data_IF_330007960925
#
_entry.id   IF_330007960925
#
_cell.length_a   1.000
_cell.length_b   1.000
_cell.length_c   1.000
_cell.angle_alpha   90.00
_cell.angle_beta   90.00
_cell.angle_gamma   90.00
#
_symmetry.space_group_name_H-M   'P 1'
#
loop_
_entity.id
_entity.type
_entity.pdbx_description
1 polymer ?
#
# COMPACT_ATOMS: atom_id res chain seq x y z
N UNK A 1 59.44 7.67 18.09
CA UNK A 1 58.67 7.87 16.78
C UNK A 1 58.98 6.69 15.52
N UNK A 2 57.57 6.09 15.23
CA UNK A 2 57.60 4.48 14.46
C UNK A 2 57.19 5.04 13.05
N UNK A 3 57.45 5.17 12.27
CA UNK A 3 56.44 5.85 10.87
C UNK A 3 56.69 4.68 10.45
N UNK A 4 55.01 4.06 10.19
CA UNK A 4 54.66 2.45 9.70
C UNK A 4 54.73 3.27 8.24
N UNK A 5 55.12 3.24 7.42
CA UNK A 5 54.49 3.39 6.26
C UNK A 5 53.52 2.91 5.18
N UNK A 6 52.51 3.07 4.80
CA UNK A 6 50.62 2.98 4.30
C UNK A 6 51.19 2.62 2.85
N UNK A 7 51.10 1.47 2.41
CA UNK A 7 51.58 1.13 0.98
C UNK A 7 49.88 1.16 0.38
N UNK A 8 50.22 2.59 -0.23
CA UNK A 8 48.41 3.17 -1.41
C UNK A 8 48.35 1.63 -2.34
N UNK A 9 48.06 0.87 -2.45
CA UNK A 9 47.41 -0.49 -3.47
C UNK A 9 46.36 0.67 -4.28
N UNK A 10 46.93 0.47 -5.51
CA UNK A 10 45.79 0.78 -6.62
C UNK A 10 44.51 -0.18 -6.54
N UNK A 11 43.61 0.76 -6.07
CA UNK A 11 42.03 0.04 -6.35
C UNK A 11 41.36 1.05 -7.31
N UNK A 12 41.93 0.14 -8.21
CA UNK A 12 41.22 0.58 -10.02
C UNK A 12 40.85 -0.66 -10.72
N UNK A 13 40.14 -1.37 -10.27
CA UNK A 13 38.91 -3.07 -10.81
C UNK A 13 38.20 -3.12 -10.17
N UNK A 14 37.16 -2.65 -10.54
CA UNK A 14 35.31 -2.63 -10.23
C UNK A 14 34.58 -1.90 -11.08
N UNK A 15 34.95 -1.39 -12.40
CA UNK A 15 33.79 -0.70 -13.01
C UNK A 15 33.49 -1.46 -14.27
N UNK A 16 33.61 -2.67 -14.58
CA UNK A 16 33.16 -3.66 -15.71
C UNK A 16 32.36 -4.59 -15.35
N UNK A 17 31.10 -4.83 -15.95
CA UNK A 17 30.03 -5.42 -16.01
C UNK A 17 28.62 -5.19 -15.33
N UNK A 18 27.81 -4.05 -15.72
CA UNK A 18 26.56 -4.16 -16.11
C UNK A 18 25.91 -3.21 -17.22
N UNK A 19 26.79 -3.46 -17.78
CA UNK A 19 26.03 -3.70 -19.32
C UNK A 19 25.65 -5.15 -19.89
N UNK A 20 24.76 -5.37 -19.02
CA UNK A 20 23.92 -6.31 -19.15
C UNK A 20 23.14 -6.37 -20.99
N UNK A 21 23.86 -6.77 -21.57
CA UNK A 21 23.05 -6.60 -22.72
C UNK A 21 21.45 -6.72 -23.20
N UNK A 22 20.34 -5.82 -23.24
CA UNK A 22 19.29 -5.85 -23.34
C UNK A 22 19.15 -6.95 -24.91
N UNK A 23 19.30 -8.00 -24.18
CA UNK A 23 18.87 -9.42 -25.86
C UNK A 23 17.18 -8.55 -25.46
N UNK A 24 16.49 -8.07 -26.74
CA UNK A 24 15.37 -8.29 -26.79
C UNK A 24 14.53 -9.61 -26.10
N UNK A 25 13.75 -9.75 -25.17
CA UNK A 25 12.79 -10.82 -25.26
C UNK A 25 12.22 -11.77 -26.31
N UNK A 26 12.32 -12.47 -26.65
CA UNK A 26 11.92 -13.51 -27.60
C UNK A 26 10.68 -13.58 -27.69
N UNK A 27 9.97 -13.21 -29.18
CA UNK A 27 8.60 -12.15 -29.17
C UNK A 27 7.19 -12.82 -28.64
N UNK A 28 6.88 -12.46 -27.61
CA UNK A 28 6.20 -13.50 -26.50
C UNK A 28 4.61 -13.88 -27.73
N UNK A 29 4.79 -14.92 -27.91
CA UNK A 29 3.47 -15.68 -28.52
C UNK A 29 2.02 -15.05 -27.60
N UNK A 30 1.53 -14.23 -27.39
CA UNK A 30 0.26 -14.02 -26.64
C UNK A 30 -1.23 -14.70 -27.13
N UNK A 31 -1.29 -15.28 -28.33
CA UNK A 31 -2.07 -16.21 -29.44
C UNK A 31 -1.87 -17.35 -28.58
N UNK A 32 -1.30 -17.63 -28.15
CA UNK A 32 -1.53 -19.03 -27.24
C UNK A 32 -2.47 -19.41 -26.52
N UNK A 33 -3.91 -20.20 -26.79
CA UNK A 33 -4.79 -20.53 -25.83
C UNK A 33 -4.34 -21.62 -24.97
N UNK A 34 -4.51 -21.23 -23.60
CA UNK A 34 -4.11 -22.47 -22.91
C UNK A 34 -5.42 -23.31 -22.23
N UNK A 35 -5.76 -24.03 -22.99
CA UNK A 35 -6.65 -24.82 -22.17
C UNK A 35 -6.90 -24.81 -21.00
N UNK A 36 -8.49 -25.06 -20.77
CA UNK A 36 -8.98 -25.17 -19.56
C UNK A 36 -8.24 -26.24 -18.83
N UNK A 37 -7.42 -26.65 -17.69
CA UNK A 37 -7.09 -28.14 -16.67
C UNK A 37 -8.65 -28.64 -16.56
N UNK A 38 -8.09 -30.31 -16.70
CA UNK A 38 -8.77 -31.20 -16.48
C UNK A 38 -9.46 -31.12 -14.76
N UNK A 39 -10.85 -31.74 -14.70
CA UNK A 39 -11.77 -31.18 -13.74
C UNK A 39 -11.19 -31.97 -12.10
N UNK A 40 -9.97 -32.84 -12.33
CA UNK A 40 -9.18 -33.72 -11.58
C UNK A 40 -8.39 -32.85 -10.85
N UNK A 41 -7.66 -31.94 -11.97
CA UNK A 41 -6.63 -31.40 -11.87
C UNK A 41 -7.11 -29.85 -10.85
N UNK A 42 -8.12 -29.33 -10.86
CA UNK A 42 -9.43 -28.11 -10.59
C UNK A 42 -9.31 -28.98 -9.58
N UNK A 43 -9.94 -29.98 -9.06
CA UNK A 43 -10.37 -30.64 -7.67
C UNK A 43 -8.73 -30.61 -6.56
N UNK A 44 -8.23 -31.00 -7.48
CA UNK A 44 -6.48 -31.20 -6.37
C UNK A 44 -5.96 -29.81 -6.23
N UNK A 45 -5.94 -28.94 -6.81
CA UNK A 45 -5.68 -27.34 -6.40
C UNK A 45 -6.89 -26.45 -5.23
N UNK A 46 -8.48 -27.15 -5.64
CA UNK A 46 -8.75 -27.03 -4.04
C UNK A 46 -8.63 -27.31 -2.97
N UNK A 47 -8.33 -28.51 -2.86
CA UNK A 47 -8.05 -29.40 -1.92
C UNK A 47 -6.29 -28.87 -1.43
N UNK A 48 -6.02 -28.72 -1.95
CA UNK A 48 -4.32 -27.94 -1.42
C UNK A 48 -4.77 -26.59 -1.00
N UNK A 49 -5.72 -25.31 -1.43
CA UNK A 49 -6.30 -24.38 -0.88
C UNK A 49 -6.91 -24.53 0.64
N UNK A 50 -7.63 -25.39 0.35
CA UNK A 50 -8.17 -25.88 1.36
C UNK A 50 -7.68 -26.30 2.75
N UNK A 51 -6.49 -27.31 2.50
CA UNK A 51 -5.13 -27.57 3.47
C UNK A 51 -5.89 -29.43 3.46
N UNK A 52 -6.91 -29.21 2.86
CA UNK A 52 -7.23 -30.73 2.76
C UNK A 52 -6.57 -32.23 2.27
N UNK A 53 -5.40 -31.56 1.44
CA UNK A 53 -3.94 -32.46 0.46
C UNK A 53 -3.03 -31.27 0.80
N UNK A 54 -1.85 -32.03 1.34
CA UNK A 54 -0.60 -30.90 1.71
C UNK A 54 0.28 -31.29 0.29
N UNK A 55 0.31 -29.95 -0.25
CA UNK A 55 1.53 -30.03 -1.38
C UNK A 55 2.53 -30.92 -1.34
N UNK A 56 2.91 -30.73 0.19
CA UNK A 56 4.48 -31.67 0.43
C UNK A 56 4.13 -32.99 1.36
N UNK A 57 3.93 -34.02 0.89
CA UNK A 57 4.32 -35.24 2.08
C UNK A 57 5.43 -34.36 2.93
N UNK A 58 4.87 -35.02 4.37
CA UNK A 58 5.80 -34.60 5.45
C UNK A 58 7.32 -35.32 5.89
N UNK A 59 7.33 -35.96 4.40
CA UNK A 59 9.45 -36.09 4.92
C UNK A 59 9.51 -36.37 3.14
N UNK A 60 9.05 -35.63 2.12
CA UNK A 60 8.79 -36.08 0.59
C UNK A 60 9.00 -34.60 -0.22
N UNK A 61 9.98 -33.95 -1.23
CA UNK A 61 9.96 -32.97 -1.66
C UNK A 61 8.42 -33.04 -2.44
N UNK A 62 8.12 -31.36 -3.13
CA UNK A 62 6.75 -31.63 -3.44
C UNK A 62 6.66 -32.44 -4.68
N UNK A 63 5.57 -33.20 -5.02
CA UNK A 63 5.31 -34.22 -6.07
C UNK A 63 5.73 -33.00 -7.67
N UNK A 64 6.48 -33.63 -8.49
CA UNK A 64 6.20 -33.03 -9.68
C UNK A 64 4.94 -33.15 -10.08
N UNK A 65 4.07 -33.95 -10.12
CA UNK A 65 3.16 -34.30 -10.08
C UNK A 65 2.22 -33.07 -9.52
N UNK A 66 2.14 -32.44 -8.33
CA UNK A 66 1.86 -31.48 -7.65
C UNK A 66 1.98 -30.36 -8.36
N UNK A 67 3.29 -29.93 -8.05
CA UNK A 67 3.65 -28.53 -9.03
C UNK A 67 3.25 -28.39 -10.46
N UNK A 68 3.08 -29.38 -11.04
CA UNK A 68 2.33 -29.15 -12.34
C UNK A 68 1.12 -28.98 -12.69
N UNK A 69 0.14 -29.39 -11.52
CA UNK A 69 -1.23 -29.21 -11.62
C UNK A 69 -1.37 -28.03 -11.21
N UNK A 70 -0.51 -27.18 -10.22
CA UNK A 70 -0.73 -26.08 -9.86
C UNK A 70 -0.18 -25.18 -10.64
N UNK A 71 1.09 -24.92 -11.63
CA UNK A 71 1.58 -24.67 -12.57
C UNK A 71 0.12 -24.61 -13.62
N UNK A 72 0.15 -25.16 -14.36
CA UNK A 72 -0.93 -25.68 -15.44
C UNK A 72 -2.53 -24.64 -14.87
N UNK A 73 -3.01 -24.72 -13.57
CA UNK A 73 -3.97 -24.34 -12.92
C UNK A 73 -3.34 -22.31 -13.20
N UNK A 74 -2.31 -22.13 -12.71
CA UNK A 74 -1.50 -20.64 -12.64
C UNK A 74 -1.57 -20.25 -13.98
N UNK A 75 -0.87 -21.22 -14.99
CA UNK A 75 -1.06 -20.70 -16.30
C UNK A 75 -2.33 -20.56 -17.21
N UNK A 76 -2.98 -20.83 -16.46
CA UNK A 76 -4.54 -21.11 -17.52
C UNK A 76 -5.38 -19.63 -16.94
N UNK A 77 -5.18 -19.92 -15.70
CA UNK A 77 -5.68 -18.37 -15.07
C UNK A 77 -5.40 -16.97 -15.16
N UNK A 78 -3.83 -16.98 -15.63
CA UNK A 78 -3.59 -15.60 -16.40
C UNK A 78 -3.46 -15.54 -17.46
N UNK A 79 -3.24 -16.90 -18.45
CA UNK A 79 -3.72 -16.53 -19.50
C UNK A 79 -4.92 -16.46 -20.21
N UNK A 80 -5.53 -17.22 -19.38
CA UNK A 80 -7.43 -16.27 -19.87
C UNK A 80 -7.57 -14.91 -20.22
N UNK A 81 -6.77 -14.10 -19.14
CA UNK A 81 -7.00 -12.90 -19.86
C UNK A 81 -6.35 -12.50 -21.37
N UNK A 82 -5.59 -12.83 -21.54
CA UNK A 82 -5.21 -12.48 -22.80
C UNK A 82 -6.68 -13.50 -24.13
N UNK A 83 -7.31 -13.72 -23.44
CA UNK A 83 -8.83 -14.33 -24.82
C UNK A 83 -8.98 -13.42 -25.55
N UNK A 84 -8.77 -13.69 -26.97
CA UNK A 84 -9.24 -12.82 -27.65
C UNK A 84 -11.44 -12.90 -27.79
N UNK A 85 -11.84 -13.66 -26.99
CA UNK A 85 -13.26 -13.81 -27.11
C UNK A 85 -13.42 -13.28 -25.65
N UNK A 86 -12.73 -12.78 -24.60
CA UNK A 86 -12.98 -12.43 -23.30
C UNK A 86 -13.08 -10.87 -24.08
N UNK A 87 -11.80 -10.13 -24.31
CA UNK A 87 -11.23 -8.98 -24.96
C UNK A 87 -12.33 -8.08 -26.00
N UNK A 88 -13.48 -8.87 -26.48
CA UNK A 88 -14.22 -8.02 -27.37
C UNK A 88 -15.49 -7.03 -26.48
N UNK A 89 -14.96 -6.17 -27.43
CA UNK A 89 -16.15 -4.54 -27.02
C UNK A 89 -17.34 -5.23 -27.28
N UNK A 90 -17.87 -6.01 -27.64
CA UNK A 90 -19.40 -6.40 -27.84
C UNK A 90 -19.80 -6.84 -27.07
N UNK A 91 -20.78 -7.04 -26.36
CA UNK A 91 -21.68 -7.50 -25.66
C UNK A 91 -22.24 -8.93 -26.23
N UNK A 92 -21.59 -9.72 -26.08
CA UNK A 92 -21.93 -11.20 -26.46
C UNK A 92 -23.71 -11.35 -26.08
N UNK A 93 -24.30 -11.68 -27.11
CA UNK A 93 -25.46 -12.17 -26.73
C UNK A 93 -25.80 -13.22 -25.53
N UNK A 94 -26.65 -13.36 -24.76
CA UNK A 94 -26.88 -14.28 -24.23
C UNK A 94 -26.72 -15.94 -24.69
N UNK A 95 -26.49 -17.22 -23.99
CA UNK A 95 -25.46 -17.12 -22.88
C UNK A 95 -24.09 -16.24 -23.55
N UNK A 96 -23.86 -15.06 -22.63
CA UNK A 96 -22.59 -14.64 -22.92
C UNK A 96 -21.34 -15.10 -22.29
N UNK A 97 -20.12 -15.71 -23.06
CA UNK A 97 -18.77 -15.89 -22.06
C UNK A 97 -18.88 -14.40 -21.17
N UNK A 98 -18.15 -15.46 -19.98
CA UNK A 98 -18.18 -14.76 -18.75
C UNK A 98 -17.00 -12.92 -19.03
N UNK A 99 -17.48 -11.92 -18.60
CA UNK A 99 -16.82 -10.72 -18.84
C UNK A 99 -15.48 -11.05 -18.65
N UNK A 100 -14.68 -10.23 -19.24
CA UNK A 100 -12.87 -10.50 -18.51
C UNK A 100 -13.23 -9.83 -16.90
N UNK A 101 -14.01 -8.87 -16.49
CA UNK A 101 -13.74 -8.28 -15.21
C UNK A 101 -14.05 -9.44 -14.28
N UNK A 102 -15.47 -10.42 -15.01
CA UNK A 102 -15.36 -11.39 -13.96
C UNK A 102 -14.91 -12.77 -13.78
N UNK A 103 -13.74 -12.44 -14.91
CA UNK A 103 -12.10 -13.91 -14.89
C UNK A 103 -11.81 -13.41 -13.53
N UNK A 104 -11.21 -12.62 -13.48
CA UNK A 104 -10.57 -11.97 -12.19
C UNK A 104 -11.22 -12.07 -10.85
N UNK A 105 -12.64 -12.14 -10.75
CA UNK A 105 -13.36 -12.27 -9.55
C UNK A 105 -13.62 -14.45 -9.85
N UNK A 106 -13.76 -14.85 -11.04
CA UNK A 106 -13.79 -15.98 -11.26
C UNK A 106 -12.40 -16.98 -10.02
N UNK A 107 -11.38 -16.22 -10.61
CA UNK A 107 -10.26 -16.44 -10.07
C UNK A 107 -10.29 -16.46 -8.74
N UNK A 108 -10.84 -15.66 -7.80
CA UNK A 108 -10.52 -15.51 -6.37
C UNK A 108 -10.75 -16.60 -5.90
N UNK A 109 -11.97 -17.89 -6.07
CA UNK A 109 -11.74 -19.09 -5.87
C UNK A 109 -10.83 -20.35 -5.58
N UNK A 110 -9.77 -19.52 -6.22
CA UNK A 110 -8.55 -20.62 -5.97
C UNK A 110 -7.37 -19.78 -5.08
N UNK A 111 -7.58 -18.90 -4.91
CA UNK A 111 -6.91 -17.92 -3.99
C UNK A 111 -7.53 -18.74 -2.41
N UNK A 112 -6.46 -18.48 -1.64
CA UNK A 112 -6.29 -17.84 -0.32
C UNK A 112 -6.46 -16.98 0.78
N UNK A 113 -7.21 -16.21 1.11
CA UNK A 113 -7.53 -15.44 1.55
C UNK A 113 -6.90 -15.45 3.19
N UNK A 114 -6.47 -14.60 3.96
CA UNK A 114 -6.58 -14.85 5.04
C UNK A 114 -7.37 -14.14 6.16
N UNK A 115 -8.84 -13.92 5.58
CA UNK A 115 -9.49 -13.50 5.92
C UNK A 115 -10.91 -13.77 5.14
N UNK A 116 -11.81 -14.19 6.14
CA UNK A 116 -13.27 -14.95 5.63
C UNK A 116 -14.14 -13.93 5.45
N UNK A 117 -13.74 -12.59 6.07
CA UNK A 117 -15.28 -11.85 6.06
C UNK A 117 -15.34 -11.36 4.49
N UNK A 118 -15.89 -10.79 4.19
CA UNK A 118 -16.35 -10.35 2.62
C UNK A 118 -16.69 -9.08 2.14
N UNK A 119 -16.62 -7.86 3.49
CA UNK A 119 -16.78 -6.56 3.32
C UNK A 119 -16.05 -5.10 3.71
N UNK A 120 -15.43 -5.65 4.43
CA UNK A 120 -14.64 -4.64 5.36
C UNK A 120 -13.06 -4.37 4.66
N UNK A 121 -12.76 -3.42 4.11
CA UNK A 121 -11.16 -3.34 3.40
C UNK A 121 -10.61 -3.04 5.18
N UNK A 122 -11.17 -2.41 6.03
CA UNK A 122 -10.03 -2.51 7.06
C UNK A 122 -10.62 -3.32 8.41
N UNK A 123 -9.67 -4.27 8.53
CA UNK A 123 -10.14 -4.74 10.10
C UNK A 123 -9.95 -3.99 11.17
N UNK A 124 -11.40 -3.61 11.23
CA UNK A 124 -11.93 -3.16 12.67
C UNK A 124 -10.75 -3.88 14.01
N UNK A 125 -9.91 -3.45 14.53
CA UNK A 125 -9.42 -3.38 15.53
C UNK A 125 -9.54 -3.36 16.97
N UNK A 126 -11.27 -3.72 16.69
CA UNK A 126 -11.87 -3.34 18.34
C UNK A 126 -10.87 -4.78 19.47
N UNK A 127 -9.78 -4.85 19.78
CA UNK A 127 -9.51 -5.49 20.85
C UNK A 127 -9.90 -7.40 20.55
N UNK A 128 -10.56 -7.90 19.56
CA UNK A 128 -10.48 -9.09 19.28
C UNK A 128 -10.25 -9.37 17.95
N UNK A 129 -9.36 -10.17 17.96
CA UNK A 129 -8.98 -10.54 16.43
C UNK A 129 -10.83 -11.02 16.03
N UNK A 130 -11.24 -10.09 14.35
CA UNK A 130 -12.63 -10.38 14.71
C UNK A 130 -12.94 -11.66 14.13
N UNK A 131 -14.18 -12.60 14.46
CA UNK A 131 -13.78 -13.83 14.65
C UNK A 131 -13.95 -14.84 13.82
N UNK A 132 -13.67 -14.02 12.55
CA UNK A 132 -13.43 -14.70 10.82
C UNK A 132 -11.94 -14.47 10.94
N UNK A 133 -11.04 -14.12 11.68
CA UNK A 133 -9.58 -14.15 10.97
C UNK A 133 -9.05 -15.84 11.53
N UNK A 134 -8.81 -16.53 10.75
CA UNK A 134 -8.28 -18.29 11.13
C UNK A 134 -6.47 -18.26 10.39
N UNK A 135 -5.85 -18.41 11.06
CA UNK A 135 -4.52 -18.47 10.88
C UNK A 135 -4.17 -19.92 10.01
N UNK A 136 -3.71 -19.63 8.67
CA UNK A 136 -3.10 -20.54 7.79
C UNK A 136 -2.88 -21.69 8.56
N UNK A 137 -3.23 -23.18 8.10
CA UNK A 137 -2.22 -24.31 8.56
C UNK A 137 -1.35 -24.11 7.45
N UNK A 138 -0.16 -25.16 8.08
CA UNK A 138 0.82 -24.97 7.25
C UNK A 138 0.88 -25.72 6.07
N UNK A 139 0.04 -26.19 5.74
CA UNK A 139 -0.60 -26.85 4.23
C UNK A 139 -0.88 -25.52 3.32
N UNK A 140 -1.78 -24.61 4.22
CA UNK A 140 -2.36 -23.17 3.37
C UNK A 140 -1.21 -22.76 3.06
N UNK A 141 -0.08 -22.42 3.92
CA UNK A 141 0.95 -21.21 4.18
C UNK A 141 1.52 -21.97 2.75
N UNK A 142 2.18 -23.03 2.84
CA UNK A 142 2.46 -23.98 1.16
C UNK A 142 2.53 -23.64 -0.30
N UNK A 143 0.52 -23.79 0.03
CA UNK A 143 -0.14 -23.46 -1.19
C UNK A 143 -0.13 -22.04 -1.46
N UNK A 144 0.08 -20.76 -0.40
CA UNK A 144 0.22 -19.56 -0.93
C UNK A 144 1.40 -19.25 -1.38
N UNK A 145 2.85 -19.85 -1.14
CA UNK A 145 4.04 -19.75 -1.54
C UNK A 145 3.95 -19.97 -2.81
N UNK A 146 3.57 -21.43 -2.99
CA UNK A 146 4.07 -22.61 -4.45
C UNK A 146 2.78 -21.66 -5.25
N UNK A 147 1.51 -21.81 -5.80
CA UNK A 147 0.69 -21.38 -6.45
C UNK A 147 0.87 -20.15 -6.47
N UNK A 148 1.28 -18.89 -5.45
CA UNK A 148 2.06 -17.41 -5.78
C UNK A 148 3.06 -17.36 -6.48
N UNK A 149 3.93 -18.27 -6.43
CA UNK A 149 4.49 -18.13 -7.45
C UNK A 149 4.75 -18.26 -8.71
N UNK A 150 3.68 -19.53 -8.74
CA UNK A 150 3.44 -19.53 -10.00
C UNK A 150 2.60 -18.92 -10.85
N UNK A 151 2.21 -18.27 -10.30
CA UNK A 151 0.67 -17.04 -10.63
C UNK A 151 1.66 -16.33 -11.35
N UNK A 152 2.84 -15.92 -10.03
CA UNK A 152 3.91 -14.50 -10.61
C UNK A 152 4.61 -14.73 -11.63
N UNK A 153 5.20 -15.88 -11.56
CA UNK A 153 5.72 -16.03 -12.59
C UNK A 153 5.02 -15.82 -14.68
N UNK A 154 3.61 -16.59 -14.66
CA UNK A 154 3.19 -16.09 -15.77
C UNK A 154 2.67 -14.54 -16.07
N UNK A 155 2.20 -14.02 -14.34
CA UNK A 155 2.19 -12.72 -14.74
C UNK A 155 2.71 -11.66 -15.52
N UNK A 156 4.00 -11.89 -14.71
CA UNK A 156 5.32 -11.16 -15.53
C UNK A 156 5.44 -11.45 -17.08
N UNK A 157 4.89 -12.03 -17.72
CA UNK A 157 4.59 -12.12 -19.41
C UNK A 157 3.30 -11.60 -19.93
N UNK A 158 2.16 -11.95 -19.16
CA UNK A 158 1.10 -11.10 -19.71
C UNK A 158 0.85 -9.73 -19.15
N UNK A 159 1.61 -8.77 -18.13
CA UNK A 159 1.62 -7.41 -17.80
C UNK A 159 2.63 -6.89 -18.94
N UNK A 160 3.02 -7.57 -19.40
CA UNK A 160 3.72 -6.98 -21.13
C UNK A 160 2.91 -7.12 -22.38
N UNK A 161 1.90 -7.00 -22.29
CA UNK A 161 1.03 -7.82 -23.60
C UNK A 161 0.90 -6.12 -23.99
N UNK A 162 0.73 -6.18 -25.81
CA UNK A 162 0.58 -4.80 -25.93
C UNK A 162 -1.04 -4.06 -25.72
N UNK A 163 -2.22 -4.70 -25.61
CA UNK A 163 -3.42 -4.40 -25.42
C UNK A 163 -3.59 -3.83 -24.05
N UNK A 164 -3.70 -2.64 -23.77
CA UNK A 164 -3.34 -1.97 -22.05
C UNK A 164 -5.11 -2.69 -21.16
N UNK A 165 -6.09 -2.93 -21.82
CA UNK A 165 -7.27 -3.82 -21.24
C UNK A 165 -6.73 -5.07 -20.69
N UNK A 166 -5.54 -6.36 -21.39
CA UNK A 166 -4.90 -7.13 -20.23
C UNK A 166 -4.32 -6.92 -19.51
N UNK A 167 -3.39 -5.55 -19.83
CA UNK A 167 -2.44 -5.21 -18.94
C UNK A 167 -2.86 -4.63 -17.48
N UNK A 168 -4.29 -4.05 -17.54
CA UNK A 168 -5.34 -3.59 -16.25
C UNK A 168 -5.73 -4.81 -15.91
N UNK A 169 -5.90 -5.88 -16.74
CA UNK A 169 -6.96 -7.13 -15.57
C UNK A 169 -5.35 -7.83 -14.91
N UNK A 170 -4.21 -7.74 -15.72
CA UNK A 170 -3.20 -8.85 -15.27
C UNK A 170 -2.72 -7.76 -13.72
N UNK A 171 -2.86 -6.39 -13.49
CA UNK A 171 -2.66 -5.26 -12.83
C UNK A 171 -4.14 -5.97 -11.48
N UNK A 172 -5.09 -6.02 -11.70
CA UNK A 172 -6.19 -6.60 -10.72
C UNK A 172 -5.66 -7.75 -10.32
N UNK A 173 -5.30 -8.43 -11.00
CA UNK A 173 -5.16 -10.10 -11.01
C UNK A 173 -4.17 -10.34 -9.96
N UNK A 174 -2.77 -8.91 -10.16
CA UNK A 174 -1.57 -8.80 -8.70
C UNK A 174 -2.34 -8.29 -7.63
N UNK A 175 -3.18 -7.47 -7.84
CA UNK A 175 -3.60 -6.91 -6.40
C UNK A 175 -4.81 -8.53 -5.85
N UNK A 176 -4.87 -9.05 -6.66
CA UNK A 176 -5.95 -10.36 -5.49
C UNK A 176 -4.88 -11.27 -4.96
N UNK A 177 -3.69 -11.20 -5.95
CA UNK A 177 -2.41 -12.50 -5.07
C UNK A 177 -1.52 -11.73 -3.94
N UNK A 178 -1.54 -10.13 -4.23
CA UNK A 178 -1.35 -9.21 -3.18
C UNK A 178 -2.14 -10.14 -1.66
N UNK A 179 -3.47 -9.82 -1.93
CA UNK A 179 -4.67 -9.87 -0.43
C UNK A 179 -4.12 -11.59 -0.40
N UNK A 180 -3.52 -12.43 -0.76
CA UNK A 180 -2.97 -14.03 -0.22
C UNK A 180 -1.98 -13.81 0.79
N UNK A 181 -0.85 -13.12 1.38
CA UNK A 181 -0.24 -12.64 1.67
C UNK A 181 0.76 -13.06 1.03
N UNK A 182 1.13 -13.28 -0.33
CA UNK A 182 2.51 -13.66 -1.01
C UNK A 182 3.39 -12.53 -0.92
N UNK A 183 4.47 -13.04 -0.41
CA UNK A 183 5.48 -11.71 -0.13
C UNK A 183 6.23 -11.74 -1.00
N UNK A 184 6.99 -12.98 -2.06
CA UNK A 184 7.91 -13.36 -3.03
C UNK A 184 7.33 -12.08 -4.02
N UNK A 185 6.48 -11.59 -4.33
CA UNK A 185 6.33 -10.27 -5.01
C UNK A 185 6.59 -9.41 -4.76
N UNK A 186 6.95 -9.10 -3.74
CA UNK A 186 7.68 -7.70 -3.47
C UNK A 186 8.51 -7.01 -4.30
N UNK A 187 9.49 -7.76 -4.33
CA UNK A 187 10.90 -7.11 -5.42
C UNK A 187 9.97 -6.74 -7.00
N UNK A 188 9.24 -7.38 -7.38
CA UNK A 188 8.91 -7.33 -9.02
C UNK A 188 8.05 -5.95 -8.51
N UNK A 189 6.99 -5.61 -7.42
CA UNK A 189 6.25 -4.51 -7.54
C UNK A 189 6.88 -3.36 -6.99
N UNK A 190 8.28 -3.46 -6.03
CA UNK A 190 9.11 -2.36 -6.24
C UNK A 190 9.58 -1.97 -7.50
N UNK A 191 10.00 -2.71 -8.85
CA UNK A 191 10.75 -2.74 -10.36
C UNK A 191 9.53 -2.04 -10.39
N UNK A 192 7.91 -2.61 -11.08
CA UNK A 192 7.16 -1.42 -11.48
C UNK A 192 7.15 -0.28 -10.76
N UNK A 193 7.09 -0.12 -9.58
CA UNK A 193 6.85 1.21 -9.06
C UNK A 193 8.42 2.61 -9.60
N UNK A 194 9.15 1.96 -9.51
CA UNK A 194 10.63 2.40 -9.70
C UNK A 194 10.68 2.94 -11.20
N UNK A 195 10.60 1.39 -11.77
CA UNK A 195 10.46 1.47 -13.80
C UNK A 195 9.73 3.51 -14.35
N UNK A 196 11.30 3.62 -14.61
CA UNK A 196 10.79 4.98 -15.65
C UNK A 196 9.41 4.80 -16.62
N UNK A 197 9.94 3.50 -17.59
CA UNK A 197 9.26 3.22 -18.42
C UNK A 197 7.97 2.50 -18.24
N UNK A 198 7.30 2.39 -16.70
CA UNK A 198 6.46 1.48 -16.41
C UNK A 198 4.86 1.85 -16.52
N UNK A 199 3.99 1.34 -17.09
CA UNK A 199 2.55 2.15 -17.68
C UNK A 199 2.22 2.85 -16.52
N UNK A 200 1.72 4.04 -16.43
CA UNK A 200 0.48 4.70 -15.20
C UNK A 200 -0.14 4.09 -14.31
N UNK A 201 -0.81 3.35 -15.18
CA UNK A 201 -1.88 1.90 -15.00
C UNK A 201 -1.55 1.47 -13.83
N UNK A 202 -0.41 0.18 -14.36
CA UNK A 202 0.25 -0.92 -13.90
C UNK A 202 0.76 -0.60 -12.13
N UNK A 203 1.64 0.93 -12.18
CA UNK A 203 1.94 1.74 -10.85
C UNK A 203 0.92 1.30 -9.84
N UNK A 204 -0.33 2.29 -10.37
CA UNK A 204 -0.88 2.51 -9.47
C UNK A 204 -1.65 0.86 -8.73
N UNK A 205 -1.66 -0.09 -9.76
CA UNK A 205 -2.31 -1.25 -8.98
C UNK A 205 -0.78 -2.38 -8.51
N UNK A 206 0.28 -1.44 -8.78
CA UNK A 206 1.73 -2.32 -7.78
C UNK A 206 1.06 -1.28 -6.34
N UNK A 207 1.15 -0.14 -6.31
CA UNK A 207 0.28 0.65 -5.14
C UNK A 207 -0.29 0.06 -4.13
N UNK A 208 -1.85 -0.61 -5.06
CA UNK A 208 -3.02 -0.95 -4.75
C UNK A 208 -2.63 -2.73 -3.75
N UNK A 209 -1.23 -3.54 -4.23
CA UNK A 209 -1.19 -4.39 -4.08
C UNK A 209 -0.33 -4.73 -3.01
N UNK A 210 0.65 -3.82 -3.08
CA UNK A 210 1.33 -3.00 -1.92
C UNK A 210 0.20 -2.93 -0.62
N UNK A 211 -0.59 -2.13 -0.49
CA UNK A 211 -1.61 -2.16 0.49
C UNK A 211 -2.21 -3.30 0.80
N UNK A 212 -2.81 -4.01 0.03
CA UNK A 212 -2.68 -5.69 0.78
C UNK A 212 -1.48 -6.29 1.26
N UNK A 213 -0.82 -6.12 0.46
CA UNK A 213 0.17 -7.28 1.04
C UNK A 213 0.69 -6.66 2.86
N UNK A 214 0.71 -5.20 2.80
CA UNK A 214 0.99 -4.75 4.06
C UNK A 214 -0.09 -4.82 5.07
N UNK A 215 -1.27 -5.19 4.75
CA UNK A 215 -2.30 -5.21 5.52
C UNK A 215 -2.19 -6.99 5.84
N UNK A 216 -1.69 -7.77 5.32
CA UNK A 216 -1.74 -8.54 5.80
C UNK A 216 -0.87 -8.65 7.13
N UNK A 217 -1.07 -8.95 8.12
CA UNK A 217 -0.52 -9.54 9.57
C UNK A 217 0.03 -10.89 9.77
N UNK A 218 1.59 -10.79 10.20
CA UNK A 218 2.01 -11.88 10.14
C UNK A 218 1.59 -12.76 11.82
N UNK A 219 1.17 -13.76 11.45
CA UNK A 219 0.21 -14.63 12.44
C UNK A 219 0.90 -14.52 13.59
N UNK A 220 2.38 -14.55 13.74
CA UNK A 220 3.31 -15.07 14.97
C UNK A 220 3.55 -13.41 15.46
N UNK A 221 3.80 -12.35 15.14
CA UNK A 221 4.19 -11.04 15.23
C UNK A 221 3.07 -10.15 14.63
N UNK A 222 1.86 -10.01 15.54
CA UNK A 222 0.22 -9.61 14.74
C UNK A 222 0.66 -8.25 14.54
N UNK A 223 1.68 -6.91 15.27
CA UNK A 223 2.01 -5.53 14.66
C UNK A 223 3.20 -5.80 13.61
N UNK A 224 3.45 -6.70 13.13
CA UNK A 224 3.92 -6.58 11.80
C UNK A 224 3.43 -7.22 10.18
N UNK A 225 4.01 -6.73 9.63
CA UNK A 225 3.29 -7.25 7.94
C UNK A 225 4.00 -8.51 7.68
N UNK A 226 2.99 -9.37 6.79
CA UNK A 226 3.60 -10.85 6.07
C UNK A 226 5.44 -10.82 5.65
N UNK A 227 5.56 -9.77 5.11
CA UNK A 227 7.10 -9.80 4.52
C UNK A 227 8.07 -9.89 5.68
N UNK A 228 8.43 -11.08 5.68
CA UNK A 228 9.06 -11.02 7.09
C UNK A 228 10.67 -11.03 6.82
N UNK A 229 11.26 -10.58 5.52
CA UNK A 229 13.02 -10.64 5.35
C UNK A 229 12.68 -8.19 5.75
N UNK A 230 13.39 -8.21 6.80
CA UNK A 230 13.67 -6.90 6.84
C UNK A 230 14.60 -5.73 5.96
N UNK A 231 15.38 -6.02 5.47
CA UNK A 231 15.67 -5.69 3.98
C UNK A 231 14.80 -5.49 2.91
N UNK A 232 13.64 -6.72 2.85
CA UNK A 232 12.51 -6.32 1.87
C UNK A 232 11.73 -5.31 2.52
N UNK A 233 11.27 -5.58 3.68
CA UNK A 233 10.52 -4.20 4.22
C UNK A 233 11.18 -3.18 3.96
N UNK A 234 12.48 -2.75 4.45
CA UNK A 234 12.85 -1.23 3.89
C UNK A 234 12.59 -0.85 3.11
N UNK A 235 12.75 -1.72 1.70
CA UNK A 235 13.44 -1.26 0.76
C UNK A 235 11.57 -1.04 -0.04
N UNK A 236 10.64 -2.00 0.66
CA UNK A 236 9.36 -1.12 0.30
C UNK A 236 8.74 -0.05 0.96
N UNK A 237 9.14 0.33 1.82
CA UNK A 237 9.06 1.53 2.71
C UNK A 237 9.43 2.58 1.64
N UNK A 238 11.06 2.93 1.25
CA UNK A 238 11.66 3.43 0.74
C UNK A 238 10.98 3.83 -0.82
N UNK A 239 10.60 2.65 -1.42
CA UNK A 239 10.00 3.01 -2.63
C UNK A 239 8.97 3.73 -2.50
N UNK A 240 7.93 3.39 -1.57
CA UNK A 240 6.81 4.00 -1.16
C UNK A 240 7.05 5.17 -1.00
N UNK A 241 7.93 5.41 0.28
CA UNK A 241 8.70 7.03 0.75
C UNK A 241 9.16 7.74 -0.30
N UNK A 242 10.04 7.20 -0.95
CA UNK A 242 10.35 7.70 -2.35
C UNK A 242 8.74 8.48 -3.58
N UNK A 243 7.81 7.22 -3.47
CA UNK A 243 6.68 8.07 -4.70
C UNK A 243 6.18 8.97 -4.36
N UNK A 244 5.74 8.93 -2.87
CA UNK A 244 5.20 10.25 -1.73
C UNK A 244 5.82 11.21 -1.97
N UNK A 245 7.02 11.04 -2.03
CA UNK A 245 7.89 12.74 -1.89
C UNK A 245 8.38 12.90 -3.70
N UNK A 246 8.56 12.31 -4.27
CA UNK A 246 8.64 12.81 -5.29
C UNK A 246 8.00 14.14 -5.89
N UNK A 247 9.07 14.84 -6.78
CA UNK A 247 8.17 16.65 -7.13
C UNK A 247 8.63 15.86 -8.77
N UNK A 248 7.79 16.24 -9.16
CA UNK A 248 7.51 16.11 -10.41
C UNK A 248 7.92 16.66 -11.34
N UNK A 249 8.67 16.33 -12.61
CA UNK A 249 9.40 17.34 -13.65
C UNK A 249 7.55 17.91 -14.39
N UNK A 250 7.49 18.78 -13.66
CA UNK A 250 6.04 19.15 -14.67
C UNK A 250 6.63 20.26 -15.63
N UNK A 251 7.68 20.42 -16.45
CA UNK A 251 7.70 21.43 -17.58
C UNK A 251 6.35 22.09 -18.21
N UNK A 252 6.46 22.99 -18.56
CA UNK A 252 5.70 23.79 -19.23
C UNK A 252 5.80 23.67 -20.61
N UNK A 253 5.25 23.03 -21.52
CA UNK A 253 5.39 23.07 -22.70
C UNK A 253 5.63 24.39 -23.78
N UNK A 254 7.00 24.83 -24.51
CA UNK A 254 6.90 26.55 -24.97
C UNK A 254 5.80 26.46 -25.58
N UNK A 255 4.67 27.26 -25.15
CA UNK A 255 3.68 27.85 -26.19
C UNK A 255 4.14 28.78 -27.23
N UNK A 256 3.89 28.71 -27.94
CA UNK A 256 4.61 29.64 -29.39
C UNK A 256 3.22 30.25 -29.78
N UNK A 257 2.12 30.51 -28.58
CA UNK A 257 0.73 31.07 -29.47
C UNK A 257 -0.27 30.71 -28.09
N UNK A 258 -1.07 31.90 -28.09
CA UNK A 258 -2.30 31.71 -26.67
C UNK A 258 -2.98 30.72 -26.69
N UNK A 259 -3.51 29.75 -27.74
CA UNK A 259 -4.35 28.83 -27.98
C UNK A 259 -3.70 27.72 -27.51
N UNK A 260 -2.17 27.96 -27.73
CA UNK A 260 -1.41 26.38 -26.95
C UNK A 260 -0.55 26.80 -25.57
N UNK A 261 -0.57 27.89 -25.18
CA UNK A 261 -0.59 28.35 -23.86
C UNK A 261 -1.83 27.67 -22.94
N UNK A 262 -3.42 28.00 -23.78
CA UNK A 262 -4.32 27.57 -22.57
C UNK A 262 -4.54 26.08 -22.62
N UNK A 263 -4.17 25.22 -23.69
CA UNK A 263 -4.20 24.11 -23.97
C UNK A 263 -2.94 22.85 -23.11
N UNK A 264 -1.62 23.95 -23.32
CA UNK A 264 -0.62 23.76 -22.05
C UNK A 264 -1.11 23.54 -20.52
N UNK A 265 -2.12 24.43 -20.29
CA UNK A 265 -2.37 24.85 -18.78
C UNK A 265 -3.38 23.51 -18.51
N UNK A 266 -4.54 23.34 -19.51
CA UNK A 266 -5.04 22.51 -19.36
C UNK A 266 -4.43 20.96 -19.22
N UNK A 267 -3.68 20.43 -20.08
CA UNK A 267 -2.64 19.42 -19.54
C UNK A 267 -1.65 19.50 -18.51
N UNK A 268 -1.31 20.51 -17.46
CA UNK A 268 -0.83 20.57 -16.68
C UNK A 268 -1.12 20.01 -15.70
N UNK A 269 -2.95 20.90 -15.38
CA UNK A 269 -3.57 20.36 -14.34
C UNK A 269 -3.98 18.93 -14.43
N UNK A 270 -4.15 18.24 -15.76
CA UNK A 270 -4.64 16.87 -15.53
C UNK A 270 -3.52 16.47 -14.95
N UNK A 271 -1.76 16.07 -15.37
CA UNK A 271 -0.61 15.88 -15.35
C UNK A 271 -0.51 15.83 -13.64
N UNK A 272 -0.79 17.24 -13.20
CA UNK A 272 -0.98 17.80 -11.53
C UNK A 272 -1.85 16.22 -10.60
N UNK A 273 -3.45 16.10 -11.82
CA UNK A 273 -4.11 15.56 -11.05
C UNK A 273 -3.65 13.78 -11.12
N UNK A 274 -3.30 13.60 -12.19
CA UNK A 274 -2.90 12.46 -12.10
C UNK A 274 -1.87 11.85 -11.23
N UNK A 275 -0.64 12.91 -11.03
CA UNK A 275 0.32 12.74 -10.13
C UNK A 275 -0.42 12.65 -8.58
N UNK A 276 -1.32 13.66 -8.61
CA UNK A 276 -1.77 13.74 -6.56
C UNK A 276 -2.83 12.01 -6.94
N UNK A 277 -3.25 11.86 -7.34
CA UNK A 277 -4.03 10.50 -7.50
C UNK A 277 -2.82 8.90 -7.56
N UNK A 278 -1.90 8.97 -7.83
CA UNK A 278 -0.66 8.53 -8.40
C UNK A 278 -0.36 8.41 -6.37
N UNK A 279 0.08 9.48 -6.03
CA UNK A 279 0.72 10.11 -4.31
C UNK A 279 -0.33 9.32 -3.60
N UNK A 280 -1.43 9.73 -3.75
CA UNK A 280 -2.39 9.20 -2.96
C UNK A 280 -2.66 7.25 -2.50
N UNK A 281 -1.77 6.80 -3.53
CA UNK A 281 -2.39 5.64 -3.89
C UNK A 281 -1.01 4.72 -3.15
N UNK A 282 -0.01 5.44 -3.45
CA UNK A 282 1.56 5.23 -2.85
C UNK A 282 1.07 5.84 -0.73
N UNK A 283 0.77 6.63 -0.57
CA UNK A 283 -0.04 7.58 1.00
C UNK A 283 -0.62 5.97 1.42
N UNK A 284 -1.96 5.40 0.42
CA UNK A 284 -2.59 4.29 1.22
C UNK A 284 -2.10 3.23 1.31
N UNK A 285 -0.90 2.77 0.46
CA UNK A 285 -0.51 1.63 0.54
C UNK A 285 0.58 1.64 1.84
N UNK A 286 1.52 2.80 1.72
CA UNK A 286 2.26 3.20 3.42
C UNK A 286 1.17 2.46 4.57
N UNK A 287 -0.39 3.88 4.68
CA UNK A 287 -0.96 3.46 5.49
C UNK A 287 -1.61 2.55 6.07
N UNK A 288 -1.13 1.52 5.02
CA UNK A 288 -1.54 -0.19 5.61
C UNK A 288 -0.60 -0.45 6.15
N UNK A 289 0.63 -0.30 6.59
CA UNK A 289 1.74 -0.78 6.92
C UNK A 289 1.05 -0.70 8.95
N UNK A 290 1.41 -1.77 9.41
CA UNK A 290 1.24 -1.74 11.15
C UNK A 290 2.22 -1.36 11.77
N UNK A 291 3.47 -0.91 11.67
CA UNK A 291 4.99 -0.37 12.13
C UNK A 291 5.19 1.20 12.07
N UNK A 292 5.19 1.73 13.10
CA UNK A 292 5.80 3.20 12.88
C UNK A 292 7.20 3.62 12.20
N UNK A 293 7.76 2.60 12.83
CA UNK A 293 9.32 2.51 12.77
C UNK A 293 9.69 1.06 12.19
N UNK A 294 10.70 0.68 11.67
CA UNK A 294 10.78 -0.80 11.37
C UNK A 294 12.67 -0.47 11.57
N UNK A 295 13.06 -1.21 13.11
CA UNK A 295 14.17 -1.28 13.87
C UNK A 295 14.68 -3.05 12.58
N UNK A 296 16.27 -2.36 12.68
CA UNK A 296 17.16 -3.97 12.75
C UNK A 296 17.09 -5.03 14.34
N UNK A 297 17.78 -5.58 13.88
CA UNK A 297 18.22 -6.78 14.79
C UNK A 297 19.29 -6.19 16.22
N UNK A 298 19.53 -5.30 15.38
CA UNK A 298 20.72 -4.17 16.34
C UNK A 298 19.77 -3.07 17.23
N UNK A 299 18.52 -3.32 17.14
CA UNK A 299 17.86 -1.99 17.67
C UNK A 299 17.93 -0.46 16.40
N UNK A 300 18.28 -0.60 14.99
CA UNK A 300 18.98 0.66 14.64
C UNK A 300 17.30 1.16 13.63
N UNK A 301 17.38 1.97 13.50
CA UNK A 301 16.67 2.51 12.52
C UNK A 301 16.13 2.25 11.17
N UNK A 302 15.71 1.10 10.56
CA UNK A 302 15.98 0.89 8.90
C UNK A 302 14.87 1.60 8.61
N UNK A 303 13.75 2.22 8.57
CA UNK A 303 12.87 2.84 7.66
C UNK A 303 11.64 3.53 8.72
N UNK A 304 11.46 4.63 8.36
CA UNK A 304 10.01 5.24 8.90
C UNK A 304 9.29 5.52 8.46
N UNK A 305 8.32 4.47 8.04
CA UNK A 305 6.99 4.90 7.59
C UNK A 305 5.49 6.04 7.87
N UNK A 306 5.88 6.02 9.27
CA UNK A 306 5.02 7.00 10.40
C UNK A 306 5.32 8.12 10.00
N UNK A 307 7.06 8.55 9.63
CA UNK A 307 7.41 9.95 9.08
C UNK A 307 6.63 10.44 8.05
N UNK A 308 7.11 9.88 6.97
CA UNK A 308 5.84 9.82 5.58
C UNK A 308 5.14 10.08 5.15
N UNK A 309 3.76 9.82 6.16
CA UNK A 309 2.79 10.03 6.51
C UNK A 309 2.12 10.86 7.11
N UNK A 310 2.91 11.14 8.32
CA UNK A 310 3.10 12.49 9.08
C UNK A 310 3.49 13.65 8.12
N UNK A 311 4.26 13.89 7.38
CA UNK A 311 4.50 15.01 6.42
C UNK A 311 3.32 15.27 5.76
N UNK A 312 2.89 14.16 4.95
CA UNK A 312 2.08 14.36 4.47
C UNK A 312 0.71 14.84 5.26
N UNK A 313 0.28 14.46 6.15
CA UNK A 313 -0.85 14.77 7.04
C UNK A 313 -0.66 16.07 7.36
N UNK A 314 0.52 16.75 8.00
CA UNK A 314 0.72 18.32 8.22
C UNK A 314 1.06 19.06 6.90
N UNK A 315 1.07 18.26 6.19
CA UNK A 315 1.22 19.46 4.44
C UNK A 315 2.21 19.38 4.30
N UNK A 316 3.75 18.96 4.91
CA UNK A 316 5.10 19.63 5.24
C UNK A 316 5.52 20.52 3.79
N UNK A 317 5.63 21.52 4.00
CA UNK A 317 6.23 22.42 2.81
C UNK A 317 7.72 21.45 2.03
N UNK A 318 8.12 20.54 2.10
CA UNK A 318 8.76 19.39 1.32
C UNK A 318 8.03 18.90 0.22
N UNK A 319 6.31 18.83 0.33
CA UNK A 319 5.86 18.30 -0.59
C UNK A 319 5.20 19.20 -2.02
N UNK A 320 5.63 19.15 -2.78
CA UNK A 320 5.45 19.20 -4.10
C UNK A 320 4.80 18.58 -5.01
N UNK A 321 3.82 18.74 -5.93
CA UNK A 321 2.60 19.69 -5.50
C UNK A 321 2.17 19.50 -4.02
N UNK A 322 1.30 20.39 -3.42
CA UNK A 322 0.93 20.38 -2.18
C UNK A 322 -0.51 18.75 -1.70
N UNK A 323 -0.34 18.04 -1.03
CA UNK A 323 -1.22 16.95 -0.22
C UNK A 323 -2.62 17.49 -0.47
N UNK A 324 -3.64 17.18 -1.41
CA UNK A 324 -4.83 17.63 -1.38
C UNK A 324 -5.71 16.58 -0.29
N UNK A 325 -6.52 17.82 0.38
CA UNK A 325 -7.03 17.38 1.48
C UNK A 325 -7.45 15.77 1.81
N UNK A 326 -8.07 14.97 0.87
CA UNK A 326 -8.65 13.69 0.75
C UNK A 326 -7.32 12.53 0.91
N UNK A 327 -5.99 13.16 0.38
CA UNK A 327 -4.96 12.46 0.53
C UNK A 327 -3.95 12.70 2.00
N UNK A 328 -4.18 14.20 2.61
CA UNK A 328 -3.64 13.85 4.06
C UNK A 328 -4.39 13.25 5.43
N UNK A 329 -6.07 13.32 4.86
CA UNK A 329 -6.94 12.71 5.94
C UNK A 329 -6.28 10.74 5.57
N UNK A 330 -6.23 10.51 4.46
CA UNK A 330 -5.41 8.63 4.05
C UNK A 330 -4.41 8.50 4.91
N UNK A 331 -3.32 9.45 4.95
CA UNK A 331 -2.00 9.82 5.52
C UNK A 331 -2.28 9.39 7.65
N UNK A 332 -3.37 10.07 8.18
CA UNK A 332 -3.88 10.40 9.83
C UNK A 332 -4.10 9.06 10.21
N UNK A 333 -5.32 9.01 9.03
CA UNK A 333 -5.61 7.25 9.03
C UNK A 333 -4.50 6.49 9.62
N UNK A 334 -3.78 6.04 8.43
CA UNK A 334 -2.36 5.78 8.69
C UNK A 334 -1.69 5.73 9.73
N UNK A 335 -1.31 6.88 10.36
CA UNK A 335 -0.46 7.08 11.28
C UNK A 335 -1.26 6.85 12.72
N UNK A 336 -2.33 6.68 12.69
CA UNK A 336 -3.03 6.19 13.99
C UNK A 336 -3.54 5.17 14.06
N UNK A 337 -3.50 4.22 12.62
CA UNK A 337 -3.15 2.93 13.00
C UNK A 337 -2.17 2.23 12.39
N UNK A 338 -0.82 2.93 13.24
CA UNK A 338 0.82 2.25 13.02
C UNK A 338 0.71 2.10 14.33
N UNK A 339 1.54 1.04 15.23
CA UNK A 339 1.70 1.01 16.46
C UNK A 339 2.89 2.19 16.54
N UNK A 340 2.90 3.34 17.84
CA UNK A 340 3.95 4.09 17.91
C UNK A 340 5.13 3.03 18.39
N UNK A 341 6.46 3.92 18.03
CA UNK A 341 7.40 3.57 18.21
C UNK A 341 8.16 4.35 19.79
N UNK A 342 9.02 3.47 20.54
CA UNK A 342 9.02 3.84 21.82
C UNK A 342 10.12 5.07 21.76
N UNK A 343 10.62 5.32 20.62
CA UNK A 343 11.07 6.92 20.57
C UNK A 343 10.48 7.84 19.61
N UNK A 344 8.92 7.62 19.59
CA UNK A 344 8.08 8.54 18.59
C UNK A 344 7.92 9.80 19.83
N UNK A 345 8.15 11.03 20.04
CA UNK A 345 7.70 12.12 20.53
C UNK A 345 6.52 12.75 20.06
N UNK A 346 5.59 11.79 21.13
CA UNK A 346 4.49 11.54 21.34
C UNK A 346 3.25 12.80 21.05
N UNK A 347 4.08 14.15 22.35
CA UNK A 347 3.44 15.63 22.05
C UNK A 347 3.64 15.71 20.91
N UNK A 348 4.68 15.75 19.52
CA UNK A 348 4.59 16.44 18.39
C UNK A 348 3.77 15.17 17.26
N UNK A 349 3.91 14.39 17.65
CA UNK A 349 2.55 13.36 16.84
C UNK A 349 1.55 13.63 17.06
N UNK A 350 0.74 13.88 18.47
CA UNK A 350 -0.58 14.41 18.83
C UNK A 350 -1.15 15.97 18.46
N UNK A 351 0.11 16.73 18.32
CA UNK A 351 -0.26 17.71 17.53
C UNK A 351 -0.57 18.17 16.33
N UNK A 352 0.21 17.29 15.55
CA UNK A 352 0.00 17.03 14.02
C UNK A 352 -1.24 16.50 13.83
N UNK A 353 -1.63 15.49 14.03
CA UNK A 353 -2.93 14.76 14.59
C UNK A 353 -4.34 15.92 14.97
N UNK A 354 -3.94 16.85 15.89
CA UNK A 354 -5.01 17.74 15.83
C UNK A 354 -5.32 18.83 14.93
N UNK A 355 -4.03 19.49 14.69
CA UNK A 355 -4.07 20.47 13.42
C UNK A 355 -4.88 19.54 12.34
N UNK A 356 -4.68 18.65 11.63
CA UNK A 356 -5.69 17.84 11.07
C UNK A 356 -7.04 18.02 11.16
N UNK A 357 -6.94 16.94 12.43
CA UNK A 357 -8.57 17.19 12.72
C UNK A 357 -9.36 18.57 12.86
N UNK A 358 -8.51 19.61 13.03
CA UNK A 358 -8.93 21.18 13.06
C UNK A 358 -9.25 21.62 11.48
N UNK A 359 -8.40 20.99 10.62
CA UNK A 359 -8.84 21.29 9.66
C UNK A 359 -10.05 20.70 8.39
N UNK A 360 -10.07 19.45 9.52
CA UNK A 360 -11.13 18.61 8.97
C UNK A 360 -12.65 19.18 9.04
N UNK A 361 -12.78 19.89 10.55
CA UNK A 361 -14.00 20.76 11.30
C UNK A 361 -14.04 21.95 9.88
N UNK A 362 -13.15 22.53 9.81
CA UNK A 362 -12.97 23.48 8.67
C UNK A 362 -13.58 23.28 7.19
N UNK A 363 -13.24 22.63 6.88
CA UNK A 363 -13.38 21.86 5.27
C UNK A 363 -14.92 21.32 5.53
N UNK A 364 -15.52 21.00 6.46
CA UNK A 364 -16.90 20.45 6.53
C UNK A 364 -17.65 21.66 6.57
N UNK A 365 -17.30 22.74 7.42
CA UNK A 365 -17.95 23.97 7.82
C UNK A 365 -18.31 24.05 6.15
N UNK A 366 -17.22 24.45 5.71
CA UNK A 366 -17.41 25.07 4.21
C UNK A 366 -18.32 24.21 2.97
N UNK A 367 -18.98 23.53 3.33
CA UNK A 367 -20.05 22.62 2.70
C UNK A 367 -19.25 21.98 1.31
N UNK A 368 -17.93 21.57 1.35
CA UNK A 368 -17.51 20.74 0.44
C UNK A 368 -17.97 19.64 0.29
N UNK A 369 -18.12 18.97 -1.06
CA UNK A 369 -17.95 17.48 -0.79
C UNK A 369 -17.32 16.74 -1.36
N UNK A 370 -16.03 17.41 -0.82
CA UNK A 370 -14.93 16.75 -1.59
C UNK A 370 -14.17 15.28 -0.50
N UNK A 371 -15.49 14.89 0.72
CA UNK A 371 -14.94 13.95 1.12
C UNK A 371 -16.47 13.11 1.50
N UNK A 372 -16.63 11.61 1.68
CA UNK A 372 -17.58 11.21 2.11
C UNK A 372 -17.70 11.35 3.74
N UNK A 373 -18.50 12.30 4.26
CA UNK A 373 -18.10 12.77 5.59
C UNK A 373 -18.50 12.06 6.87
N UNK A 374 -19.82 11.18 6.37
CA UNK A 374 -20.00 10.52 7.40
C UNK A 374 -19.35 8.68 7.42
N UNK A 375 -18.58 8.08 6.43
CA UNK A 375 -17.52 7.11 6.31
C UNK A 375 -16.41 7.49 6.43
N UNK A 376 -15.65 8.89 6.50
CA UNK A 376 -14.61 9.28 6.49
C UNK A 376 -14.44 9.59 8.46
N UNK A 377 -15.77 10.21 8.92
CA UNK A 377 -15.87 11.00 10.37
C UNK A 377 -16.01 9.21 10.96
N UNK A 378 -16.19 8.36 10.49
CA UNK A 378 -15.82 6.97 11.29
C UNK A 378 -14.84 6.38 11.24
N UNK A 379 -14.35 6.15 10.05
CA UNK A 379 -12.57 5.82 9.93
C UNK A 379 -12.26 6.59 10.72
N UNK A 380 -11.57 7.94 10.21
CA UNK A 380 -10.97 8.40 11.94
C UNK A 380 -10.86 8.28 13.26
N UNK A 381 -12.60 8.19 13.42
CA UNK A 381 -12.97 7.87 15.18
C UNK A 381 -11.82 6.03 15.49
N UNK A 382 -12.67 5.29 14.63
CA UNK A 382 -11.90 4.34 14.70
C UNK A 382 -10.56 4.28 14.71
N UNK A 383 -9.57 4.97 13.58
CA UNK A 383 -8.10 4.88 13.88
C UNK A 383 -7.78 5.55 15.15
N UNK A 384 -8.24 6.49 15.44
CA UNK A 384 -7.69 7.44 16.82
C UNK A 384 -8.40 6.09 18.42
N UNK A 385 -9.06 5.81 18.06
CA UNK A 385 -9.46 4.55 19.06
C UNK A 385 -8.01 3.25 19.36
N UNK A 386 -7.92 2.78 17.76
CA UNK A 386 -7.45 2.32 17.77
C UNK A 386 -5.57 2.81 18.12
N UNK A 387 -5.20 3.93 17.69
CA UNK A 387 -4.00 4.80 18.11
C UNK A 387 -3.82 4.46 19.96
N UNK A 388 -5.04 4.76 20.63
CA UNK A 388 -5.19 5.28 21.89
C UNK A 388 -4.73 3.14 22.07
N UNK A 389 -5.70 2.89 21.67
CA UNK A 389 -5.16 1.54 22.38
C UNK A 389 -3.83 0.70 22.19
N UNK A 390 -3.45 1.38 21.15
CA UNK A 390 -1.41 0.93 20.49
C UNK A 390 -0.79 1.20 21.78
N UNK A 391 -1.42 2.80 22.09
CA UNK A 391 -0.10 3.61 22.94
C UNK A 391 0.11 3.11 24.18
N UNK A 392 -1.23 2.83 24.77
CA UNK A 392 -1.49 2.23 26.14
C UNK A 392 -0.64 0.38 26.38
N UNK A 393 -0.80 -0.08 25.36
CA UNK A 393 -0.84 -1.30 24.81
C UNK A 393 0.68 -1.41 24.72
N UNK A 394 1.46 -0.26 24.43
CA UNK A 394 2.93 -0.28 24.14
C UNK A 394 3.75 0.92 25.53
N UNK A 395 2.73 1.47 26.03
CA UNK A 395 2.90 2.28 27.25
C UNK A 395 4.23 3.14 26.49
N UNK A 396 4.02 4.10 26.05
CA UNK A 396 5.04 5.09 24.99
C UNK A 396 4.80 6.28 25.90
N UNK A 397 5.29 7.33 25.73
CA UNK A 397 5.73 8.34 27.00
C UNK A 397 4.81 9.37 26.10
N UNK A 398 4.03 9.78 27.07
CA UNK A 398 3.25 10.82 26.73
C UNK A 398 1.66 10.26 26.56
N UNK A 399 1.18 9.07 26.75
CA UNK A 399 0.10 8.58 26.24
C UNK A 399 -1.13 8.66 26.33
N UNK A 400 -0.76 9.51 27.41
CA UNK A 400 -2.22 10.42 27.91
C UNK A 400 -2.79 11.51 27.09
N UNK A 401 -1.43 11.97 26.24
CA UNK A 401 -2.24 13.04 25.47
C UNK A 401 -2.65 12.39 23.94
N UNK A 402 -2.71 11.03 23.85
CA UNK A 402 -3.44 10.07 22.76
C UNK A 402 -4.87 10.41 23.43
N UNK A 403 -5.17 9.47 24.63
CA UNK A 403 -6.18 9.40 25.33
C UNK A 403 -7.18 10.66 25.43
N UNK A 404 -6.52 11.77 25.56
CA UNK A 404 -7.54 12.55 25.68
C UNK A 404 -7.52 13.23 23.98
N UNK A 405 -6.61 13.14 23.38
CA UNK A 405 -6.98 13.63 22.11
C UNK A 405 -7.83 12.76 21.41
N UNK A 406 -8.00 11.40 21.32
CA UNK A 406 -9.70 10.79 21.22
C UNK A 406 -10.78 10.77 21.72
N UNK A 407 -10.50 11.19 22.68
CA UNK A 407 -11.72 11.97 23.58
C UNK A 407 -12.40 13.02 22.76
N UNK A 408 -11.30 13.92 22.87
CA UNK A 408 -12.19 15.09 21.82
C UNK A 408 -12.39 14.85 20.18
N UNK A 409 -11.57 13.70 19.87
CA UNK A 409 -11.92 13.68 18.18
C UNK A 409 -13.23 12.46 18.44
N UNK A 410 -14.08 11.57 19.32
CA UNK A 410 -14.58 10.83 19.12
C UNK A 410 -16.10 12.11 19.32
N UNK A 411 -16.10 13.49 20.34
CA UNK A 411 -17.06 14.45 20.62
C UNK A 411 -17.45 14.91 19.20
N UNK A 412 -16.07 15.12 18.25
CA UNK A 412 -16.15 16.11 16.72
C UNK A 412 -16.63 14.97 15.64
N UNK A 413 -16.31 13.18 15.78
CA UNK A 413 -16.69 12.89 14.94
C UNK A 413 -18.33 12.20 14.62
N UNK A 414 -18.39 11.69 15.70
CA UNK A 414 -19.81 11.00 16.22
C UNK A 414 -20.67 11.88 15.36
N UNK A 415 -20.93 13.06 15.66
CA UNK A 415 -22.22 13.92 15.26
C UNK A 415 -21.87 14.14 13.65
N UNK A 416 -20.82 13.98 13.35
CA UNK A 416 -20.15 14.33 11.46
C UNK A 416 -20.92 12.94 10.80
N UNK A 417 -20.63 11.47 11.49
CA UNK A 417 -21.24 9.73 11.63
C UNK A 417 -22.48 9.81 11.22
N UNK A 418 -23.06 10.51 12.09
CA UNK A 418 -24.92 10.48 12.02
C UNK A 418 -25.26 11.37 11.09
N UNK A 419 -24.98 12.66 11.13
CA UNK A 419 -25.56 13.76 9.89
C UNK A 419 -25.08 14.26 9.36
N UNK A 420 -23.57 13.95 8.61
CA UNK A 420 -22.79 14.37 8.20
C UNK A 420 -22.34 15.78 7.65
N UNK A 421 -22.65 16.35 6.69
CA UNK A 421 -22.78 17.92 6.36
C UNK A 421 -23.25 18.13 7.77
N UNK A 422 -24.81 18.08 7.62
CA UNK A 422 -25.58 18.85 8.72
C UNK A 422 -25.34 19.04 10.44
N UNK A 423 -24.39 18.43 10.49
CA UNK A 423 -23.93 18.22 12.05
C UNK A 423 -23.42 19.02 12.35
N UNK A 424 -24.06 19.74 13.68
CA UNK A 424 -23.27 20.76 14.49
C UNK A 424 -22.24 20.21 14.84
N UNK A 425 -20.77 21.10 14.98
CA UNK A 425 -19.82 20.63 16.27
C UNK A 425 -18.64 21.50 16.41
N UNK A 426 -18.64 21.23 17.24
CA UNK A 426 -18.04 22.46 18.63
C UNK A 426 -16.87 22.11 18.60
N UNK A 427 -15.92 22.96 17.91
CA UNK A 427 -14.42 23.10 17.79
C UNK A 427 -13.83 23.53 19.44
N UNK A 428 -14.29 23.94 19.80
CA UNK A 428 -13.55 24.95 21.20
C UNK A 428 -12.54 24.08 22.08
N UNK A 429 -12.73 23.14 22.21
CA UNK A 429 -11.87 22.38 22.83
C UNK A 429 -11.30 21.79 22.36
N UNK A 430 -10.97 21.43 21.15
CA UNK A 430 -9.80 20.96 20.11
C UNK A 430 -9.00 22.71 19.87
N UNK A 431 -9.52 23.78 19.80
CA UNK A 431 -8.98 24.53 19.36
C UNK A 431 -8.20 25.00 20.95
N UNK A 432 -8.16 24.80 21.73
CA UNK A 432 -7.85 24.95 23.36
C UNK A 432 -6.93 23.99 23.31
N UNK A 433 -7.34 22.57 23.22
CA UNK A 433 -6.42 21.76 23.34
C UNK A 433 -4.81 21.86 22.57
N UNK A 434 -4.58 22.57 21.37
CA UNK A 434 -4.27 23.14 20.72
C UNK A 434 -3.03 23.66 21.29
N UNK A 435 -3.88 25.10 21.58
CA UNK A 435 -3.42 26.19 22.58
C UNK A 435 -2.18 25.58 23.70
N UNK A 436 -2.78 24.59 23.99
CA UNK A 436 -2.16 24.40 25.38
C UNK A 436 -1.32 23.60 25.40
N UNK A 437 -1.08 22.60 24.48
CA UNK A 437 -0.54 21.09 23.91
C UNK A 437 1.03 21.85 22.61
N UNK A 438 1.26 23.01 22.85
CA UNK A 438 2.54 22.72 21.27
C UNK A 438 3.76 22.36 21.74
N UNK A 439 3.98 21.41 21.06
CA UNK A 439 5.22 20.52 21.14
C UNK A 439 6.63 21.19 21.21
N UNK A 440 7.15 20.75 22.57
CA UNK A 440 8.27 21.49 22.80
C UNK A 440 10.10 21.44 21.73
N UNK A 441 9.59 19.91 21.17
CA UNK A 441 10.28 19.67 20.07
C UNK A 441 9.81 19.52 18.79
N UNK A 442 10.49 19.53 17.46
CA UNK A 442 10.34 20.07 16.41
C UNK A 442 10.48 18.71 15.58
N UNK A 443 11.07 18.01 16.06
CA UNK A 443 10.78 16.16 15.22
C UNK A 443 10.17 15.84 15.75
N UNK A 444 9.62 14.39 15.29
CA UNK A 444 8.48 13.16 15.69
C UNK A 444 9.36 12.43 15.69
N UNK A 445 10.90 11.96 15.78
CA UNK A 445 11.03 11.40 16.43
C UNK A 445 12.85 11.73 17.28
N UNK A 446 12.82 11.49 18.27
CA UNK A 446 14.06 12.04 19.28
C UNK A 446 15.49 11.68 18.94
N UNK A 447 15.51 10.40 17.55
CA UNK A 447 16.35 9.79 17.73
C UNK A 447 17.55 10.32 16.28
N UNK A 448 16.81 11.27 15.56
CA UNK A 448 17.16 12.33 14.38
C UNK A 448 16.86 13.51 14.23
N UNK A 449 16.87 14.73 14.26
CA UNK A 449 17.08 15.89 14.43
C UNK A 449 17.00 16.67 12.87
N UNK A 450 16.82 15.53 12.07
CA UNK A 450 17.10 16.11 10.58
C UNK A 450 15.30 15.80 10.51
N UNK A 451 14.78 14.96 11.02
CA UNK A 451 13.31 14.63 10.84
C UNK A 451 12.53 15.86 11.21
N UNK A 452 12.30 17.40 11.73
CA UNK A 452 11.37 18.24 11.77
C UNK A 452 10.78 18.04 10.38
N UNK A 453 9.63 18.42 10.93
CA UNK A 453 8.28 18.56 9.76
C UNK A 453 7.87 19.95 9.86
N UNK A 454 8.06 20.28 8.99
CA UNK A 454 7.51 21.87 9.03
C UNK A 454 5.57 22.43 8.00
N UNK A 455 5.39 22.01 8.64
CA UNK A 455 3.93 21.94 8.45
C UNK A 455 3.52 23.10 7.84
N UNK A 456 2.33 23.45 6.64
CA UNK A 456 2.16 24.56 6.42
C UNK A 456 0.75 24.97 7.58
N UNK A 457 1.59 25.71 8.05
CA UNK A 457 0.25 26.31 9.26
C UNK A 457 0.04 27.57 8.28
N UNK A 458 -1.29 27.86 8.40
CA UNK A 458 -2.20 29.11 7.56
C UNK A 458 -1.52 30.25 8.21
N UNK A 459 -1.14 30.74 7.06
CA UNK A 459 -0.61 32.31 6.97
C UNK A 459 0.12 32.75 7.53
N UNK A 460 1.46 33.05 7.50
CA UNK A 460 2.04 34.22 7.58
C UNK A 460 2.50 34.78 6.30
#
# INVERSE_FOLDING_TARGET
>A
MNRSRITVGCLALLTLAVCASWQPLPAQDFSKVVPRPKTDVEGLVTDFREGNKPIRESSKAVTDANLAAINAMAEWLVYRLTNPDSITDTIPPPPAPTRVVNLVEDSRRYFWFPWTGQTSVFPTYAGGLSPSWRAPTDAQKAYVTEFGAAILKHLKVVVKHPKPIVRVNAGRFMTLLAQTGYDGMAEWLIEIIEGANEPLELKIYAFEAFKYMLAVRNPKRPNTTVIFDLARQKKVVEALSKAIVEVPDFQAPAAGSPQAATNAGKDLIDRMRVFAFKRRKATEALASMPQSVIRDDLDRVAARPAYTLMMVAVNDRRLAPEAPFRERVEALIGVCNMVPDERMNMDYATFGVAILLQEFVQERSQGRNSLPWKMTAARIKEAMNQWRNLANAKNVDKKELVVELDKIATEIMTPIMDKGLEAQVNADRLNRWIGDHRPMVDTLFGDEPKLALYPRIFGN
#
